data_IF_877158273220
#
_entry.id   IF_877158273220
#
_cell.length_a   1.000
_cell.length_b   1.000
_cell.length_c   1.000
_cell.angle_alpha   90.00
_cell.angle_beta   90.00
_cell.angle_gamma   90.00
#
_symmetry.space_group_name_H-M   'P 1'
#
loop_
_entity.id
_entity.type
_entity.pdbx_description
1 polymer ?
#
# COMPACT_ATOMS: atom_id res chain seq x y z
N UNK A 1 7.00 -13.68 -16.92
CA UNK A 1 6.73 -15.15 -16.81
C UNK A 1 8.15 -15.46 -17.55
N UNK A 2 8.45 -16.36 -16.78
CA UNK A 2 9.79 -16.69 -16.96
C UNK A 2 9.10 -18.63 -18.13
N UNK A 3 8.02 -18.62 -17.41
CA UNK A 3 7.59 -20.00 -18.59
C UNK A 3 7.06 -19.18 -19.88
N UNK A 4 6.54 -18.46 -20.03
CA UNK A 4 6.54 -17.66 -21.27
C UNK A 4 6.98 -17.71 -22.40
N UNK A 5 8.44 -17.96 -21.91
CA UNK A 5 9.88 -17.99 -22.87
C UNK A 5 10.08 -19.75 -23.41
N UNK A 6 9.28 -20.58 -22.83
CA UNK A 6 9.84 -22.09 -23.20
C UNK A 6 8.66 -22.00 -23.70
N UNK A 7 7.28 -21.78 -24.15
CA UNK A 7 6.71 -22.83 -25.55
C UNK A 7 5.70 -21.12 -25.80
N UNK A 8 5.32 -21.34 -27.35
CA UNK A 8 4.29 -20.18 -27.93
C UNK A 8 3.09 -20.44 -27.33
N UNK A 9 3.00 -21.35 -26.70
CA UNK A 9 1.24 -21.69 -26.19
C UNK A 9 1.31 -21.01 -24.82
N UNK A 10 2.25 -21.04 -24.01
CA UNK A 10 2.70 -20.40 -22.92
C UNK A 10 2.81 -19.28 -22.70
N UNK A 11 3.10 -18.54 -24.37
CA UNK A 11 3.20 -17.47 -24.34
C UNK A 11 2.19 -16.62 -24.38
N UNK A 12 1.51 -17.45 -25.26
CA UNK A 12 -0.50 -16.61 -25.53
C UNK A 12 -1.02 -16.74 -24.41
N UNK A 13 -0.80 -18.26 -23.14
CA UNK A 13 -1.52 -18.19 -21.90
C UNK A 13 -0.68 -16.69 -21.08
N UNK A 14 0.40 -16.66 -21.36
CA UNK A 14 0.79 -15.49 -20.39
C UNK A 14 0.25 -13.64 -20.87
N UNK A 15 -0.34 -13.83 -22.23
CA UNK A 15 -0.33 -12.39 -22.27
C UNK A 15 -2.10 -12.51 -22.81
N UNK A 16 -2.81 -13.67 -22.24
CA UNK A 16 -4.33 -13.86 -22.44
C UNK A 16 -4.82 -12.93 -21.52
N UNK A 17 -5.80 -12.21 -21.54
CA UNK A 17 -6.44 -11.07 -20.71
C UNK A 17 -7.29 -11.75 -19.61
N UNK A 18 -7.80 -12.87 -20.23
CA UNK A 18 -8.75 -14.15 -19.35
C UNK A 18 -7.74 -14.81 -18.13
N UNK A 19 -6.91 -15.03 -18.26
CA UNK A 19 -6.00 -15.46 -17.07
C UNK A 19 -5.73 -14.31 -16.55
N UNK A 20 -5.49 -13.16 -16.76
CA UNK A 20 -5.05 -12.16 -16.13
C UNK A 20 -6.38 -11.83 -14.91
N UNK A 21 -7.57 -11.84 -15.57
CA UNK A 21 -8.69 -11.77 -14.65
C UNK A 21 -8.38 -12.27 -13.36
N UNK A 22 -8.04 -13.47 -13.71
CA UNK A 22 -8.02 -14.17 -12.59
C UNK A 22 -7.12 -13.92 -11.27
N UNK A 23 -6.04 -12.94 -11.08
CA UNK A 23 -5.22 -12.54 -10.63
C UNK A 23 -5.67 -10.88 -10.48
N UNK A 24 -6.44 -10.26 -10.97
CA UNK A 24 -7.07 -9.30 -10.41
C UNK A 24 -7.98 -9.56 -9.04
N UNK A 25 -7.88 -8.70 -8.46
CA UNK A 25 -8.71 -8.97 -6.68
C UNK A 25 -10.12 -8.69 -7.03
N UNK A 26 -11.38 -10.11 -6.45
CA UNK A 26 -12.52 -9.90 -6.89
C UNK A 26 -12.94 -8.68 -6.41
N UNK A 27 -13.20 -8.42 -5.32
CA UNK A 27 -13.61 -7.08 -4.72
C UNK A 27 -12.58 -5.50 -5.77
N UNK A 28 -12.17 -5.97 -6.82
CA UNK A 28 -11.98 -4.60 -7.25
C UNK A 28 -12.91 -3.64 -7.44
N UNK A 29 -14.38 -4.11 -7.92
CA UNK A 29 -15.33 -2.92 -7.90
C UNK A 29 -15.03 -1.66 -6.63
N UNK A 30 -15.40 -2.58 -5.42
CA UNK A 30 -15.22 -1.62 -4.45
C UNK A 30 -13.89 -1.29 -4.21
N UNK A 31 -12.81 -1.20 -4.74
CA UNK A 31 -11.07 -1.02 -4.44
C UNK A 31 -11.71 0.45 -5.55
N UNK A 32 -11.87 0.17 -7.08
CA UNK A 32 -12.26 1.14 -7.94
C UNK A 32 -13.01 2.68 -7.17
N UNK A 33 -13.99 2.19 -6.53
CA UNK A 33 -15.16 2.91 -5.62
C UNK A 33 -14.22 4.01 -4.81
N UNK A 34 -13.17 3.17 -4.24
CA UNK A 34 -12.79 4.13 -3.23
C UNK A 34 -11.67 5.03 -3.74
N UNK A 35 -11.03 4.56 -4.68
CA UNK A 35 -9.80 5.48 -5.43
C UNK A 35 -10.35 6.67 -4.94
N UNK A 36 -9.22 7.88 -4.66
CA UNK A 36 -9.49 8.70 -4.44
C UNK A 36 -9.34 9.75 -5.36
N UNK A 37 -8.89 9.35 -6.79
CA UNK A 37 -8.41 10.20 -7.96
C UNK A 37 -9.26 8.94 -9.13
N UNK A 38 -10.05 10.22 -9.80
CA UNK A 38 -11.28 9.73 -10.74
C UNK A 38 -10.20 9.51 -11.84
N UNK A 39 -8.50 10.11 -12.07
CA UNK A 39 -8.64 9.90 -13.54
C UNK A 39 -7.54 8.52 -13.76
N UNK A 40 -7.10 8.48 -12.32
CA UNK A 40 -6.13 6.79 -12.26
C UNK A 40 -6.79 5.54 -12.34
N UNK A 41 -8.06 5.10 -12.19
CA UNK A 41 -9.26 4.27 -11.72
C UNK A 41 -9.11 3.33 -12.87
N UNK A 42 -9.38 2.95 -14.02
CA UNK A 42 -9.23 2.19 -15.50
C UNK A 42 -9.09 3.45 -16.64
N UNK A 43 -7.87 2.85 -17.00
CA UNK A 43 -7.53 3.61 -18.57
C UNK A 43 -8.05 2.63 -19.21
N UNK A 44 -9.02 3.45 -20.35
CA UNK A 44 -9.71 2.86 -21.78
C UNK A 44 -8.99 2.58 -22.18
N UNK A 45 -9.51 1.05 -22.75
CA UNK A 45 -8.71 -0.07 -23.27
C UNK A 45 -7.69 -0.65 -22.52
N UNK A 46 -7.76 -0.61 -21.28
CA UNK A 46 -6.68 -0.90 -20.24
C UNK A 46 -7.19 -2.59 -20.49
N UNK A 47 -6.03 -3.95 -20.38
CA UNK A 47 -6.18 -5.18 -19.96
C UNK A 47 -5.72 -5.36 -18.60
N UNK A 48 -6.15 -6.43 -18.32
CA UNK A 48 -6.37 -6.95 -16.82
C UNK A 48 -4.62 -7.06 -16.27
N UNK A 49 -3.61 -7.80 -17.18
CA UNK A 49 -2.31 -7.58 -17.27
C UNK A 49 -1.79 -6.22 -16.64
N UNK A 50 -2.08 -5.39 -17.94
CA UNK A 50 -1.55 -3.99 -17.68
C UNK A 50 -2.13 -3.35 -16.11
N UNK A 51 -3.24 -3.64 -16.16
CA UNK A 51 -4.03 -3.09 -14.66
C UNK A 51 -3.12 -3.74 -13.74
N UNK A 52 -2.61 -5.22 -13.64
CA UNK A 52 -2.39 -5.84 -12.26
C UNK A 52 -1.34 -5.28 -12.11
N UNK A 53 -0.39 -4.94 -13.32
CA UNK A 53 1.08 -4.64 -13.36
C UNK A 53 1.26 -3.07 -12.85
N UNK A 54 0.45 -2.08 -13.29
CA UNK A 54 -0.08 -0.63 -12.40
C UNK A 54 -0.24 -0.95 -10.84
N UNK A 55 -1.19 -1.83 -10.44
CA UNK A 55 -1.50 -2.04 -8.60
C UNK A 55 -0.42 -2.22 -8.20
N UNK A 56 0.73 -3.31 -8.93
CA UNK A 56 2.41 -3.61 -8.23
C UNK A 56 3.24 -2.25 -7.75
N UNK A 57 2.81 -1.52 -9.23
CA UNK A 57 3.89 -0.70 -9.79
C UNK A 57 4.21 0.82 -8.67
N UNK A 58 3.06 1.05 -8.94
CA UNK A 58 1.99 2.61 -8.22
C UNK A 58 1.00 2.04 -7.44
N UNK A 59 1.87 2.09 -6.04
CA UNK A 59 0.14 1.72 -5.02
C UNK A 59 -0.58 2.97 -5.16
N UNK A 60 -1.76 2.97 -4.88
CA UNK A 60 -2.86 3.73 -5.12
C UNK A 60 -3.23 4.05 -3.69
N UNK A 61 -3.87 5.44 -4.02
CA UNK A 61 -4.69 6.37 -2.37
C UNK A 61 -6.02 5.93 -2.34
N UNK A 62 -6.19 5.40 -1.31
CA UNK A 62 -8.30 4.91 -1.27
C UNK A 62 -8.54 6.22 -0.01
N UNK A 63 -9.85 6.48 -0.20
CA UNK A 63 -10.91 6.56 1.02
C UNK A 63 -10.05 8.08 1.28
N UNK A 64 -9.98 8.96 0.48
CA UNK A 64 -9.69 10.38 0.44
C UNK A 64 -8.35 10.29 1.11
N UNK A 65 -7.37 9.15 0.86
CA UNK A 65 -5.85 9.02 1.46
C UNK A 65 -5.51 9.02 2.42
N UNK A 66 -6.85 8.54 3.03
CA UNK A 66 -6.62 7.44 4.62
C UNK A 66 -5.95 6.10 4.83
N UNK A 67 -5.92 5.42 3.58
CA UNK A 67 -5.19 4.03 2.95
C UNK A 67 -4.54 4.06 1.53
N UNK A 68 -3.40 3.03 1.69
CA UNK A 68 -3.02 3.06 0.18
C UNK A 68 -3.09 1.49 0.01
N UNK A 69 -3.24 0.74 -1.15
CA UNK A 69 -3.17 -0.35 -1.59
C UNK A 69 -2.27 -0.35 -2.87
N UNK A 70 -1.99 -1.90 -2.64
CA UNK A 70 -1.15 -2.36 -3.92
C UNK A 70 -0.98 -4.01 -4.01
N UNK A 71 -0.78 -4.56 -5.04
CA UNK A 71 -0.47 -5.95 -5.14
C UNK A 71 0.56 -6.26 -4.67
N UNK A 72 1.36 -7.26 -4.33
CA UNK A 72 2.70 -8.17 -4.11
C UNK A 72 2.85 -8.67 -6.04
N UNK A 73 3.55 -8.03 -6.42
CA UNK A 73 4.34 -8.41 -7.63
C UNK A 73 4.02 -9.96 -7.91
N UNK A 74 4.68 -11.22 -7.09
CA UNK A 74 4.68 -12.41 -7.42
C UNK A 74 3.44 -13.15 -6.61
N UNK A 75 3.27 -12.73 -5.68
CA UNK A 75 1.96 -13.75 -5.05
C UNK A 75 0.42 -13.33 -5.23
N UNK A 76 0.40 -11.75 -6.00
CA UNK A 76 -0.63 -11.37 -6.18
C UNK A 76 -1.26 -11.06 -4.65
N UNK A 77 -0.80 -10.96 -3.72
CA UNK A 77 -1.57 -10.86 -2.51
C UNK A 77 -1.73 -9.08 -2.36
N UNK A 78 -2.52 -9.15 -1.40
CA UNK A 78 -2.99 -7.13 -1.15
C UNK A 78 -2.05 -6.87 -0.16
N UNK A 79 -1.98 -5.88 -0.33
CA UNK A 79 -1.03 -5.02 0.83
C UNK A 79 -1.43 -3.13 0.92
N UNK A 80 -1.60 -3.37 1.77
CA UNK A 80 -2.34 -2.16 2.92
C UNK A 80 -1.37 -1.09 3.66
N UNK A 81 -1.27 0.26 3.58
CA UNK A 81 -0.69 0.76 4.15
C UNK A 81 -1.61 2.27 5.01
N UNK A 82 -1.38 2.18 6.23
CA UNK A 82 -2.05 3.10 7.23
C UNK A 82 -1.29 3.89 7.07
N UNK A 83 -1.49 5.45 6.83
CA UNK A 83 -0.74 6.24 7.12
C UNK A 83 -0.88 6.79 8.79
N UNK A 84 0.67 7.34 8.96
CA UNK A 84 0.77 8.18 10.34
C UNK A 84 -0.13 8.63 10.66
N UNK A 85 -0.87 9.48 10.25
CA UNK A 85 -1.95 10.45 10.80
C UNK A 85 -3.21 9.13 11.16
N UNK A 86 -3.38 8.08 10.81
CA UNK A 86 -4.15 7.26 10.94
C UNK A 86 -3.91 5.94 12.42
N UNK A 87 -2.69 6.30 12.47
CA UNK A 87 -2.23 5.72 13.81
C UNK A 87 -2.36 6.37 15.25
N UNK A 88 -3.10 5.51 16.32
CA UNK A 88 -2.92 5.91 17.78
C UNK A 88 -1.61 5.79 17.99
N UNK A 89 -1.12 7.10 19.06
CA UNK A 89 0.39 6.66 19.70
C UNK A 89 0.10 6.68 21.15
N UNK A 90 0.74 5.29 21.97
CA UNK A 90 0.54 5.27 23.30
C UNK A 90 0.74 6.34 24.22
N UNK A 91 1.17 7.65 23.82
CA UNK A 91 1.84 8.37 24.76
C UNK A 91 1.17 9.72 24.49
N UNK A 92 0.36 9.81 23.46
CA UNK A 92 -1.05 11.10 22.91
C UNK A 92 -1.45 11.24 24.10
N UNK A 93 -1.03 12.43 25.10
CA UNK A 93 -1.61 12.51 26.70
C UNK A 93 0.01 13.33 27.40
N UNK A 94 1.38 12.25 27.28
CA UNK A 94 2.27 12.87 27.75
C UNK A 94 3.29 14.05 27.09
N UNK A 95 3.88 14.92 28.09
CA UNK A 95 4.33 16.18 27.14
C UNK A 95 5.66 16.25 26.36
N UNK A 96 6.27 14.61 26.55
CA UNK A 96 7.44 14.06 26.00
C UNK A 96 7.06 13.58 24.64
N UNK A 97 6.65 13.53 23.94
CA UNK A 97 6.50 12.93 22.53
C UNK A 97 6.74 14.59 22.13
N UNK A 98 8.07 14.26 21.24
CA UNK A 98 8.78 15.04 20.10
C UNK A 98 8.13 14.39 19.02
N UNK A 99 6.67 14.29 18.83
CA UNK A 99 6.21 13.95 17.48
C UNK A 99 5.87 15.76 16.50
N UNK A 100 6.19 15.57 15.84
CA UNK A 100 6.12 16.51 14.44
C UNK A 100 5.43 16.02 13.44
N UNK A 101 4.59 16.60 13.01
CA UNK A 101 3.77 16.93 11.76
C UNK A 101 4.69 16.98 11.06
N UNK A 102 4.72 16.29 9.59
CA UNK A 102 5.48 16.79 8.49
C UNK A 102 5.22 16.51 7.06
N UNK A 103 4.50 17.76 6.55
CA UNK A 103 3.73 17.48 5.04
C UNK A 103 5.07 17.58 3.85
N UNK A 104 4.33 17.00 2.60
CA UNK A 104 4.75 16.57 1.30
C UNK A 104 6.18 16.14 1.51
N UNK A 105 6.60 15.22 2.19
CA UNK A 105 7.89 14.34 2.08
C UNK A 105 7.74 13.32 0.88
N UNK A 106 8.88 13.78 0.10
CA UNK A 106 9.12 13.39 -0.72
C UNK A 106 9.91 11.91 -1.34
N UNK A 107 9.59 10.90 -0.34
CA UNK A 107 9.67 9.54 0.06
C UNK A 107 8.38 8.82 0.42
N UNK A 108 7.23 10.04 1.12
CA UNK A 108 5.84 9.53 1.25
C UNK A 108 5.20 9.48 0.78
N UNK A 109 4.03 8.60 0.59
CA UNK A 109 3.04 9.00 -0.60
C UNK A 109 2.05 9.24 0.19
N UNK A 110 1.85 9.25 1.48
CA UNK A 110 1.17 10.16 2.40
C UNK A 110 1.20 11.89 2.55
N UNK A 111 0.18 12.84 2.15
CA UNK A 111 0.68 13.92 2.25
C UNK A 111 1.17 14.35 3.82
N UNK A 112 0.97 13.64 5.34
CA UNK A 112 1.75 13.71 6.45
C UNK A 112 2.33 12.78 7.06
N UNK A 113 3.24 12.62 7.32
CA UNK A 113 3.94 11.80 7.75
C UNK A 113 4.47 12.38 9.52
N UNK A 114 4.38 11.39 10.64
CA UNK A 114 5.11 11.32 11.97
C UNK A 114 6.22 12.02 11.78
N UNK A 115 7.09 12.50 12.60
CA UNK A 115 8.44 12.37 12.79
C UNK A 115 8.53 12.94 14.49
N UNK A 116 9.37 11.44 14.66
CA UNK A 116 9.24 11.38 16.23
C UNK A 116 11.16 11.85 16.43
N UNK A 117 11.27 12.36 17.34
CA UNK A 117 12.72 12.77 18.44
C UNK A 117 12.32 12.17 19.87
N UNK A 118 13.33 12.21 20.15
CA UNK A 118 13.93 11.87 21.90
C UNK A 118 12.35 10.81 22.61
N UNK A 119 12.71 9.65 22.03
CA UNK A 119 11.49 8.50 21.74
C UNK A 119 12.39 7.86 22.68
N UNK A 120 12.16 7.17 23.98
CA UNK A 120 12.60 6.03 24.37
C UNK A 120 12.25 4.32 24.38
N UNK A 121 10.62 4.57 24.04
CA UNK A 121 10.21 3.38 22.97
C UNK A 121 8.58 4.14 22.32
N UNK A 122 8.52 2.83 21.58
CA UNK A 122 7.14 3.34 20.59
C UNK A 122 6.38 2.24 20.71
N UNK A 123 5.00 2.97 21.27
CA UNK A 123 3.74 2.39 21.05
C UNK A 123 2.58 2.64 20.06
N UNK A 124 2.42 2.01 19.35
CA UNK A 124 1.30 2.23 18.30
C UNK A 124 0.74 1.57 17.29
N UNK A 125 -0.48 1.84 17.07
CA UNK A 125 -2.03 0.91 17.23
C UNK A 125 -2.68 1.24 15.66
N UNK A 126 -2.96 0.64 14.80
CA UNK A 126 -3.64 0.67 13.63
C UNK A 126 -4.99 0.34 13.79
N UNK A 127 -6.10 0.88 13.25
CA UNK A 127 -7.02 0.15 13.16
C UNK A 127 -7.60 -0.15 11.29
N UNK A 128 -7.41 -1.77 10.92
CA UNK A 128 -7.75 -1.72 9.54
C UNK A 128 -8.88 -2.94 9.98
N UNK A 129 -9.87 -2.14 8.44
CA UNK A 129 -11.07 -3.12 8.22
C UNK A 129 -10.86 -4.31 7.94
N UNK A 130 -11.36 -5.10 8.51
CA UNK A 130 -11.58 -6.42 8.10
C UNK A 130 -11.69 -7.07 6.87
N UNK A 131 -12.74 -6.27 5.91
CA UNK A 131 -13.68 -6.89 5.12
C UNK A 131 -11.80 -6.12 3.43
N UNK A 132 -10.83 -5.66 4.21
CA UNK A 132 -9.71 -5.39 3.30
C UNK A 132 -9.21 -6.50 3.73
N UNK A 133 -9.10 -7.84 4.02
CA UNK A 133 -8.18 -8.62 4.40
C UNK A 133 -8.74 -10.09 3.80
N UNK A 134 -7.65 -10.81 2.80
CA UNK A 134 -7.95 -11.63 1.85
C UNK A 134 -8.85 -12.87 2.41
N UNK A 135 -9.99 -12.63 3.46
CA UNK A 135 -10.64 -13.55 4.02
C UNK A 135 -9.97 -14.39 5.15
N UNK A 136 -11.04 -15.59 5.82
CA UNK A 136 -10.50 -16.18 6.78
C UNK A 136 -9.68 -17.36 6.29
N UNK A 137 -8.56 -17.70 7.37
CA UNK A 137 -7.56 -19.05 7.80
C UNK A 137 -6.25 -18.37 6.80
N UNK A 138 -5.82 -17.02 5.99
CA UNK A 138 -5.06 -16.58 5.82
C UNK A 138 -4.35 -16.05 6.72
N UNK A 139 -2.46 -16.26 6.85
CA UNK A 139 -1.90 -15.65 7.64
C UNK A 139 -1.23 -14.10 6.97
N UNK A 140 -1.32 -13.15 7.91
CA UNK A 140 -0.80 -11.43 7.64
C UNK A 140 0.55 -11.10 8.21
N UNK A 141 1.09 -10.76 7.65
CA UNK A 141 2.36 -9.63 7.99
C UNK A 141 2.26 -7.86 8.49
N UNK A 142 2.38 -7.73 9.66
CA UNK A 142 2.42 -6.13 9.70
C UNK A 142 3.58 -5.81 9.35
N UNK A 143 4.15 -4.24 8.83
CA UNK A 143 5.40 -4.12 9.14
C UNK A 143 5.30 -2.70 9.61
N UNK A 144 6.13 -1.83 10.36
CA UNK A 144 6.35 -0.73 11.03
C UNK A 144 7.09 -0.25 9.48
N UNK A 145 6.94 1.06 8.41
CA UNK A 145 7.87 1.50 7.46
C UNK A 145 8.11 2.94 7.93
N UNK A 146 9.51 2.60 8.54
CA UNK A 146 10.24 4.78 8.88
C UNK A 146 11.63 4.45 8.07
N UNK A 147 11.48 5.85 8.34
CA UNK A 147 13.20 6.35 7.81
C UNK A 147 14.17 6.97 9.37
N UNK A 148 15.54 6.41 9.66
CA UNK A 148 15.91 7.28 10.24
C UNK A 148 16.63 8.54 10.02
N UNK A 149 16.69 9.57 10.36
CA UNK A 149 17.47 10.51 10.59
C UNK A 149 18.66 10.20 11.24
N UNK A 150 19.69 10.60 11.33
CA UNK A 150 20.70 10.81 12.38
C UNK A 150 21.22 12.23 12.13
N UNK A 151 20.28 13.04 13.57
CA UNK A 151 20.66 14.62 13.90
C UNK A 151 22.32 14.41 14.02
N UNK A 152 23.24 14.59 12.84
CA UNK A 152 24.20 15.38 13.49
C UNK A 152 24.40 16.20 14.16
N UNK A 153 25.21 15.74 15.62
CA UNK A 153 25.50 16.55 16.64
C UNK A 153 27.01 17.32 16.13
N UNK A 154 27.01 18.46 15.56
CA UNK A 154 27.96 19.27 15.24
C UNK A 154 28.65 20.07 16.14
N UNK A 155 29.45 18.87 17.23
CA UNK A 155 30.14 19.35 18.05
C UNK A 155 31.04 20.75 17.88
#
# INVERSE_FOLDING_TARGET
CRLAATAAVLREAADSDEVWGSFVPADCADILARWSTSDERRRDGETNKGFFFRLCDSPVLLDGGKLSFSLDRHSGAKKYMIPAKALCYGWSGYPYGGLVWSRCHPHSRFSEVAVLSYICWLDVNGILNTKNLSGIGRGYMAYLIYRVHQLHTDT
#
